data_IF_469723763983
#
_entry.id   IF_469723763983
#
_cell.length_a   1.000
_cell.length_b   1.000
_cell.length_c   1.000
_cell.angle_alpha   90.00
_cell.angle_beta   90.00
_cell.angle_gamma   90.00
#
_symmetry.space_group_name_H-M   'P 1'
#
loop_
_entity.id
_entity.type
_entity.pdbx_description
1 polymer ?
#
# COMPACT_ATOMS: atom_id res chain seq x y z
N UNK A 1 -24.36 -15.10 -32.18
CA UNK A 1 -23.79 -14.88 -30.73
C UNK A 1 -23.33 -15.24 -29.90
N UNK A 2 -22.08 -14.82 -29.88
CA UNK A 2 -20.99 -14.97 -29.16
C UNK A 2 -20.98 -14.73 -27.39
N UNK A 3 -21.46 -16.50 -26.87
CA UNK A 3 -21.18 -16.46 -25.56
C UNK A 3 -20.00 -15.62 -25.02
N UNK A 4 -20.73 -15.18 -24.40
CA UNK A 4 -19.13 -14.08 -23.16
C UNK A 4 -18.74 -15.20 -22.37
N UNK A 5 -17.41 -15.69 -22.54
CA UNK A 5 -17.08 -16.63 -21.59
C UNK A 5 -16.61 -15.72 -20.17
N UNK A 6 -17.69 -16.07 -19.22
CA UNK A 6 -17.47 -14.77 -17.79
C UNK A 6 -16.79 -15.77 -17.15
N UNK A 7 -15.72 -14.79 -16.51
CA UNK A 7 -14.79 -15.29 -15.54
C UNK A 7 -15.41 -15.08 -14.45
N UNK A 8 -15.38 -16.30 -13.62
CA UNK A 8 -15.25 -16.22 -11.88
C UNK A 8 -14.53 -15.45 -10.82
N UNK A 9 -14.42 -14.78 -10.58
CA UNK A 9 -13.68 -14.15 -9.56
C UNK A 9 -13.50 -13.94 -7.91
N UNK A 10 -13.36 -14.95 -7.04
CA UNK A 10 -14.04 -14.65 -5.95
C UNK A 10 -12.46 -14.03 -4.97
N UNK A 11 -12.68 -12.80 -4.34
CA UNK A 11 -12.14 -11.66 -3.72
C UNK A 11 -12.15 -12.73 -2.12
N UNK A 12 -10.60 -12.83 -1.62
CA UNK A 12 -10.82 -13.17 -0.61
C UNK A 12 -10.42 -11.95 0.46
N UNK A 13 -11.05 -11.46 1.55
CA UNK A 13 -10.45 -10.59 2.65
C UNK A 13 -10.71 -10.82 3.91
N UNK A 14 -10.52 -9.87 4.70
CA UNK A 14 -11.05 -9.72 6.20
C UNK A 14 -12.00 -8.81 6.41
N UNK A 15 -12.26 -8.31 7.42
CA UNK A 15 -13.04 -7.32 7.87
C UNK A 15 -12.14 -6.20 7.56
N UNK A 16 -10.96 -5.90 8.09
CA UNK A 16 -9.97 -4.56 7.61
C UNK A 16 -10.09 -3.93 6.14
N UNK A 17 -10.18 -5.45 5.29
CA UNK A 17 -9.77 -5.11 3.86
C UNK A 17 -11.07 -5.02 3.34
N UNK A 18 -12.38 -6.09 3.71
CA UNK A 18 -13.72 -5.55 3.05
C UNK A 18 -14.34 -4.54 2.02
N UNK A 19 -13.79 -3.43 2.77
CA UNK A 19 -14.09 -2.22 2.06
C UNK A 19 -13.26 -2.09 0.42
N UNK A 20 -12.26 -2.67 0.49
CA UNK A 20 -11.14 -2.14 -1.07
C UNK A 20 -11.06 -3.91 -1.61
N UNK A 21 -12.10 -4.83 -1.37
CA UNK A 21 -12.60 -5.88 -2.16
C UNK A 21 -13.96 -5.53 -2.38
N UNK A 22 -14.96 -4.56 -1.93
CA UNK A 22 -15.81 -4.15 -2.48
C UNK A 22 -16.10 -3.03 -3.23
N UNK A 23 -14.75 -2.53 -3.58
CA UNK A 23 -14.25 -0.99 -4.38
C UNK A 23 -14.16 -1.66 -5.39
N UNK A 24 -13.14 -2.88 -5.74
CA UNK A 24 -12.99 -3.51 -6.79
C UNK A 24 -14.08 -4.27 -7.58
N UNK A 25 -15.14 -4.79 -6.80
CA UNK A 25 -16.38 -5.33 -7.44
C UNK A 25 -16.84 -3.74 -7.82
N UNK A 26 -17.35 -2.76 -7.41
CA UNK A 26 -17.85 -2.01 -8.29
C UNK A 26 -17.16 -1.18 -9.20
N UNK A 27 -15.73 -1.39 -9.17
CA UNK A 27 -15.39 -1.01 -10.41
C UNK A 27 -15.80 -1.59 -11.36
N UNK A 28 -15.04 -2.89 -11.41
CA UNK A 28 -15.59 -3.96 -12.39
C UNK A 28 -16.94 -4.25 -12.55
N UNK A 29 -18.23 -3.71 -12.01
CA UNK A 29 -19.73 -3.43 -11.97
C UNK A 29 -19.55 -2.44 -12.99
N UNK A 30 -19.01 -1.19 -13.15
CA UNK A 30 -19.07 0.09 -13.30
C UNK A 30 -19.79 0.64 -15.00
N UNK A 31 -19.38 -0.59 -15.39
CA UNK A 31 -19.79 -0.58 -16.72
C UNK A 31 -19.11 0.63 -17.44
N UNK A 32 -17.58 1.01 -17.51
CA UNK A 32 -17.25 1.86 -17.97
C UNK A 32 -16.23 1.49 -19.15
N UNK A 33 -16.56 1.23 -19.76
CA UNK A 33 -16.49 0.65 -21.75
C UNK A 33 -17.09 1.44 -22.29
N UNK A 34 -16.00 2.30 -23.42
CA UNK A 34 -16.70 3.12 -24.13
C UNK A 34 -16.95 1.83 -25.60
N UNK A 35 -17.60 2.56 -26.54
CA UNK A 35 -17.72 1.71 -28.44
C UNK A 35 -16.43 0.63 -28.69
N UNK A 36 -15.27 1.05 -28.11
CA UNK A 36 -13.78 0.69 -28.65
C UNK A 36 -13.23 0.86 -27.46
N UNK A 37 -13.25 1.63 -26.73
CA UNK A 37 -12.20 1.41 -25.51
C UNK A 37 -12.62 0.48 -24.07
N UNK A 38 -11.85 -0.54 -24.12
CA UNK A 38 -11.83 -1.12 -22.68
C UNK A 38 -10.76 -0.15 -21.23
N UNK A 39 -12.09 -0.07 -20.14
CA UNK A 39 -11.45 0.46 -19.12
C UNK A 39 -10.99 -0.75 -18.14
N UNK A 40 -9.50 -1.06 -17.64
CA UNK A 40 -9.47 -2.03 -17.04
C UNK A 40 -9.88 -3.69 -17.53
N UNK A 41 -10.92 -3.77 -17.33
CA UNK A 41 -11.67 -4.96 -17.82
C UNK A 41 -12.83 -5.23 -18.72
N UNK A 42 -12.93 -5.92 -19.57
CA UNK A 42 -14.52 -5.91 -20.66
C UNK A 42 -15.45 -6.05 -20.11
N UNK A 43 -16.81 -4.91 -20.31
CA UNK A 43 -18.01 -4.64 -19.33
C UNK A 43 -18.54 -6.38 -19.57
N UNK A 44 -19.08 -6.61 -18.40
CA UNK A 44 -20.23 -8.38 -18.29
C UNK A 44 -18.83 -9.26 -18.41
N UNK A 45 -17.35 -9.36 -18.49
CA UNK A 45 -16.77 -10.48 -18.75
C UNK A 45 -16.67 -11.16 -17.18
N UNK A 46 -16.98 -10.90 -16.41
CA UNK A 46 -16.00 -10.99 -14.70
C UNK A 46 -17.83 -10.69 -14.12
N UNK A 47 -17.92 -12.32 -13.09
CA UNK A 47 -18.48 -12.80 -12.57
C UNK A 47 -17.72 -12.58 -10.66
N UNK A 48 -17.84 -11.08 -10.21
CA UNK A 48 -17.20 -11.50 -8.70
C UNK A 48 -17.92 -11.32 -7.37
N UNK A 49 -17.29 -12.39 -6.30
CA UNK A 49 -17.51 -12.88 -5.36
C UNK A 49 -16.68 -12.32 -4.21
N UNK A 50 -17.10 -11.84 -3.09
CA UNK A 50 -16.50 -11.48 -2.32
C UNK A 50 -16.76 -12.28 -0.73
N UNK A 51 -15.72 -12.93 -0.58
CA UNK A 51 -15.71 -13.70 0.94
C UNK A 51 -14.67 -13.60 1.57
N UNK A 52 -15.14 -13.68 2.89
CA UNK A 52 -14.23 -13.29 4.11
C UNK A 52 -13.34 -14.42 4.18
N UNK A 53 -12.35 -14.33 4.82
CA UNK A 53 -11.64 -15.63 4.79
C UNK A 53 -11.82 -17.00 5.90
N UNK A 54 -12.81 -16.86 6.19
CA UNK A 54 -13.50 -18.16 7.29
C UNK A 54 -14.44 -18.70 6.09
N UNK A 55 -15.01 -18.18 5.51
CA UNK A 55 -15.97 -18.38 4.15
C UNK A 55 -15.26 -19.23 3.07
N UNK A 56 -14.07 -18.49 2.82
CA UNK A 56 -12.81 -19.31 2.12
C UNK A 56 -12.43 -20.39 2.04
N UNK A 57 -12.03 -20.83 3.57
CA UNK A 57 -11.39 -21.64 4.03
C UNK A 57 -12.97 -23.05 4.20
N UNK A 58 -13.92 -22.45 4.81
CA UNK A 58 -15.13 -23.50 4.77
C UNK A 58 -15.51 -24.15 3.53
N UNK A 59 -14.97 -23.15 2.35
CA UNK A 59 -15.43 -23.51 1.17
C UNK A 59 -14.25 -24.08 -0.09
N UNK A 60 -13.36 -24.31 0.58
CA UNK A 60 -12.08 -23.91 -0.58
C UNK A 60 -11.85 -25.57 -1.48
N UNK A 61 -12.36 -26.33 -0.91
CA UNK A 61 -12.73 -27.62 -1.37
C UNK A 61 -13.96 -27.69 -2.66
N UNK A 62 -14.43 -26.65 -2.64
CA UNK A 62 -15.24 -26.82 -3.50
C UNK A 62 -15.22 -25.43 -4.50
N UNK A 63 -14.39 -25.07 -4.41
CA UNK A 63 -13.47 -23.88 -5.86
C UNK A 63 -13.04 -24.51 -6.13
N UNK A 64 -13.29 -24.84 -7.71
CA UNK A 64 -13.00 -25.43 -8.79
C UNK A 64 -11.21 -24.59 -9.47
N UNK A 65 -10.49 -25.59 -10.15
CA UNK A 65 -9.39 -24.68 -10.83
C UNK A 65 -9.33 -24.33 -11.54
N UNK A 66 -10.53 -24.20 -11.98
CA UNK A 66 -11.05 -22.95 -13.20
C UNK A 66 -11.16 -21.39 -12.48
N UNK A 67 -11.61 -21.23 -11.17
CA UNK A 67 -12.08 -19.90 -10.73
C UNK A 67 -10.63 -19.12 -10.17
N UNK A 68 -10.63 -17.76 -10.74
CA UNK A 68 -9.56 -16.75 -10.18
C UNK A 68 -9.85 -16.68 -8.81
N UNK A 69 -8.69 -16.82 -7.61
CA UNK A 69 -9.33 -16.20 -6.34
C UNK A 69 -8.04 -14.88 -6.25
N UNK A 70 -8.30 -13.62 -5.54
CA UNK A 70 -7.47 -12.83 -5.37
C UNK A 70 -8.25 -12.82 -4.00
N UNK A 71 -6.48 -12.63 -3.27
CA UNK A 71 -5.82 -12.49 -1.88
C UNK A 71 -6.29 -10.72 -1.74
N UNK A 72 -7.04 -10.13 -0.80
CA UNK A 72 -6.64 -8.32 -0.50
C UNK A 72 -6.26 -8.47 0.93
N UNK A 73 -4.61 -7.94 1.12
CA UNK A 73 -4.38 -8.06 2.88
C UNK A 73 -3.89 -9.44 3.16
N UNK A 74 -3.30 -9.21 4.17
CA UNK A 74 -2.92 -10.48 4.57
C UNK A 74 -3.47 -11.18 5.94
N UNK A 75 -3.77 -12.57 5.51
CA UNK A 75 -4.42 -13.38 6.61
C UNK A 75 -3.97 -14.58 6.43
N UNK A 76 -4.39 -15.31 7.64
CA UNK A 76 -3.71 -16.78 7.51
C UNK A 76 -3.70 -17.58 6.17
N UNK A 77 -4.95 -18.09 5.42
CA UNK A 77 -4.76 -18.36 4.43
C UNK A 77 -3.94 -17.45 3.36
N UNK A 78 -3.54 -16.22 2.95
CA UNK A 78 -2.94 -15.84 1.87
C UNK A 78 -1.50 -16.08 2.28
N UNK A 79 -1.39 -16.15 3.37
CA UNK A 79 0.49 -16.04 3.96
C UNK A 79 0.89 -17.45 3.31
N UNK A 80 0.06 -18.49 3.29
CA UNK A 80 0.60 -19.41 2.95
C UNK A 80 1.00 -20.13 1.64
N UNK A 81 -0.08 -18.74 0.46
CA UNK A 81 0.38 -18.91 -0.72
C UNK A 81 1.29 -17.95 -1.50
N UNK A 82 0.86 -16.63 -0.71
CA UNK A 82 1.78 -15.24 -1.42
C UNK A 82 3.03 -15.64 -1.87
N UNK A 83 4.26 -16.26 -0.91
CA UNK A 83 5.53 -15.96 -1.06
C UNK A 83 5.62 -17.58 -2.10
N UNK A 84 4.84 -18.01 -3.05
CA UNK A 84 5.34 -18.92 -4.25
C UNK A 84 4.28 -17.59 -5.42
N UNK A 85 3.65 -16.60 -5.16
CA UNK A 85 3.71 -15.84 -6.28
C UNK A 85 4.59 -14.87 -6.72
N UNK A 86 4.74 -14.33 -8.18
CA UNK A 86 5.27 -13.77 -8.67
C UNK A 86 4.74 -12.25 -8.27
N UNK A 87 5.34 -11.42 -7.93
CA UNK A 87 5.26 -10.05 -7.89
C UNK A 87 5.35 -9.13 -9.41
N UNK A 88 4.24 -8.39 -9.40
CA UNK A 88 3.95 -7.87 -10.94
C UNK A 88 4.26 -6.56 -10.53
N UNK A 89 3.66 -5.80 -8.99
CA UNK A 89 3.79 -4.44 -8.84
C UNK A 89 4.60 -4.21 -7.50
N UNK A 90 5.16 -3.49 -7.28
CA UNK A 90 5.87 -3.61 -6.26
C UNK A 90 6.63 -1.70 -6.21
N UNK A 91 5.64 -0.49 -5.23
CA UNK A 91 5.77 0.35 -5.26
C UNK A 91 5.29 1.20 -4.32
N UNK A 92 5.90 1.89 -3.70
CA UNK A 92 5.48 2.47 -2.27
C UNK A 92 4.83 2.05 -1.25
N UNK A 93 5.62 0.75 -0.92
CA UNK A 93 5.04 -0.46 -0.02
C UNK A 93 3.94 -1.13 -0.81
N UNK A 94 2.90 -0.56 -2.09
CA UNK A 94 1.80 -1.06 -2.75
C UNK A 94 2.06 -2.38 -3.14
N UNK A 95 1.42 -3.30 -3.06
CA UNK A 95 2.12 -4.73 -3.96
C UNK A 95 1.20 -5.51 -4.77
N UNK A 96 0.98 -5.68 -5.88
CA UNK A 96 0.63 -6.95 -6.05
C UNK A 96 1.09 -8.18 -7.12
N UNK A 97 0.76 -9.24 -7.42
CA UNK A 97 1.19 -10.21 -8.58
C UNK A 97 0.35 -11.42 -8.17
N UNK A 98 0.74 -12.93 -9.16
CA UNK A 98 -0.13 -13.70 -9.01
C UNK A 98 0.71 -14.75 -9.20
N UNK A 99 0.17 -16.54 -9.26
CA UNK A 99 0.75 -17.44 -9.91
C UNK A 99 -0.60 -18.40 -10.37
N UNK A 100 -0.60 -18.49 -11.28
CA UNK A 100 -1.64 -19.15 -12.06
C UNK A 100 -2.77 -18.44 -12.27
N UNK A 101 -3.78 -18.86 -11.32
CA UNK A 101 -5.20 -18.16 -11.02
C UNK A 101 -5.33 -17.82 -9.61
N UNK A 102 -4.12 -17.66 -9.10
CA UNK A 102 -4.04 -17.38 -7.34
C UNK A 102 -3.28 -16.01 -7.42
N UNK A 103 -3.53 -14.69 -6.73
CA UNK A 103 -3.57 -13.52 -6.99
C UNK A 103 -3.41 -12.88 -5.80
N UNK A 104 -2.27 -11.84 -5.12
CA UNK A 104 -2.30 -11.16 -4.06
C UNK A 104 -2.41 -9.68 -4.60
N UNK A 105 -2.98 -9.17 -3.45
CA UNK A 105 -3.08 -7.36 -3.39
C UNK A 105 -2.81 -6.89 -1.88
N UNK A 106 -1.58 -6.55 -1.57
CA UNK A 106 -1.58 -6.06 -0.04
C UNK A 106 -0.63 -4.62 0.01
N UNK A 107 -0.61 -4.17 1.13
CA UNK A 107 0.22 -2.92 1.59
C UNK A 107 1.16 -3.86 2.20
N UNK A 108 2.89 -3.95 2.08
CA UNK A 108 3.30 -4.30 2.82
C UNK A 108 4.08 -3.26 3.58
N UNK A 109 4.19 -2.25 3.46
CA UNK A 109 4.92 -0.69 4.34
C UNK A 109 3.76 0.42 4.44
N UNK A 110 3.44 0.79 5.20
CA UNK A 110 2.51 2.27 5.25
C UNK A 110 3.98 3.33 4.41
N UNK A 111 3.56 4.35 4.03
CA UNK A 111 4.51 5.53 4.12
C UNK A 111 4.76 6.40 5.08
N UNK A 112 5.47 6.36 5.50
CA UNK A 112 5.83 7.40 6.45
C UNK A 112 6.69 8.60 6.40
N UNK A 113 7.10 8.74 5.46
CA UNK A 113 8.21 10.07 5.01
C UNK A 113 7.80 10.34 3.99
N UNK A 114 7.55 12.22 3.76
CA UNK A 114 7.42 13.00 2.78
C UNK A 114 7.31 12.63 1.47
N UNK A 115 9.06 12.36 1.09
CA UNK A 115 8.95 12.41 -0.01
C UNK A 115 8.63 11.25 -0.84
N UNK A 116 8.32 10.20 -0.28
CA UNK A 116 7.89 8.64 -0.65
C UNK A 116 5.82 9.31 -0.92
N UNK A 117 6.00 10.01 0.35
CA UNK A 117 4.50 10.57 0.16
C UNK A 117 4.05 11.71 -1.23
N UNK A 118 4.73 12.44 -1.46
CA UNK A 118 4.71 13.14 -3.00
C UNK A 118 4.62 12.58 -3.89
N UNK A 119 5.73 11.39 -4.53
CA UNK A 119 5.64 10.17 -4.84
C UNK A 119 4.71 9.87 -5.64
N UNK A 120 3.57 9.08 -4.08
CA UNK A 120 2.76 8.70 -4.07
C UNK A 120 1.96 9.21 -4.86
N UNK A 121 1.19 10.46 -4.19
CA UNK A 121 0.50 11.53 -4.56
C UNK A 121 0.72 11.49 -6.50
N UNK A 122 1.94 11.89 -7.07
CA UNK A 122 2.15 11.75 -8.64
C UNK A 122 2.04 10.51 -9.32
N UNK A 123 2.45 9.35 -8.42
CA UNK A 123 1.75 8.53 -8.64
C UNK A 123 -0.13 8.22 -9.21
N UNK A 124 -0.74 8.50 -8.27
CA UNK A 124 -2.14 8.63 -8.36
C UNK A 124 -2.86 9.75 -9.22
N UNK A 125 -1.98 10.63 -9.40
CA UNK A 125 -2.53 11.44 -10.21
C UNK A 125 -2.85 10.91 -11.79
N UNK A 126 -2.12 9.82 -11.84
CA UNK A 126 -1.59 9.39 -13.07
C UNK A 126 -3.21 8.53 -13.15
N UNK A 127 -3.43 8.13 -12.34
CA UNK A 127 -5.07 7.56 -12.38
C UNK A 127 -6.20 7.94 -11.75
N UNK A 128 -5.81 9.67 -12.06
CA UNK A 128 -6.80 10.50 -11.92
C UNK A 128 -7.66 10.69 -10.19
N UNK A 129 -6.70 9.80 -9.36
CA UNK A 129 -7.23 10.15 -8.19
C UNK A 129 -6.57 10.92 -7.12
N UNK A 130 -7.68 11.48 -6.17
CA UNK A 130 -7.36 12.67 -5.58
C UNK A 130 -7.46 12.49 -4.06
N UNK A 131 -6.61 12.85 -3.73
CA UNK A 131 -6.85 11.95 -2.02
C UNK A 131 -6.54 13.44 -1.17
N UNK A 132 -6.88 13.53 0.31
CA UNK A 132 -6.89 14.37 1.38
C UNK A 132 -5.28 14.26 1.74
N UNK A 133 -4.35 15.50 1.43
CA UNK A 133 -3.36 15.42 1.83
C UNK A 133 -2.60 15.41 3.56
N UNK A 134 -1.63 14.52 3.65
CA UNK A 134 -1.89 14.19 5.19
C UNK A 134 -0.42 15.14 5.01
N UNK A 135 -0.07 15.71 6.19
CA UNK A 135 0.97 16.72 6.55
C UNK A 135 1.95 15.79 7.63
N UNK A 136 3.53 15.41 7.18
CA UNK A 136 4.41 15.19 8.15
C UNK A 136 5.02 16.00 8.29
N UNK A 137 5.02 16.02 9.95
CA UNK A 137 5.77 16.84 10.95
C UNK A 137 7.38 16.44 10.90
N UNK A 138 8.29 17.27 11.34
CA UNK A 138 9.70 17.25 10.86
C UNK A 138 10.29 16.10 12.29
N UNK A 139 11.31 15.37 12.16
CA UNK A 139 11.76 14.98 13.54
C UNK A 139 11.81 16.03 14.50
N UNK A 140 11.80 15.38 15.84
CA UNK A 140 11.52 16.23 16.91
C UNK A 140 13.00 17.22 17.27
N UNK A 141 14.69 16.48 16.86
CA UNK A 141 15.53 17.07 16.84
C UNK A 141 15.53 18.13 16.07
N UNK A 142 15.19 18.52 14.64
CA UNK A 142 14.83 19.33 13.65
C UNK A 142 14.13 20.19 13.84
N UNK A 143 13.08 20.17 14.96
CA UNK A 143 11.73 20.72 15.14
C UNK A 143 12.37 21.73 16.63
N UNK A 144 13.51 21.60 17.41
CA UNK A 144 14.56 21.86 18.27
C UNK A 144 15.51 22.74 17.80
N UNK A 145 15.72 22.52 16.50
CA UNK A 145 17.06 23.17 16.08
C UNK A 145 16.14 24.56 15.34
N UNK A 146 15.39 24.18 14.37
CA UNK A 146 14.31 25.22 14.01
C UNK A 146 13.61 26.36 15.31
N UNK A 147 13.41 25.51 16.27
CA UNK A 147 12.89 26.76 16.91
C UNK A 147 14.26 27.39 18.19
N UNK A 148 15.02 27.20 18.21
CA UNK A 148 15.97 27.51 18.75
C UNK A 148 16.69 28.74 17.57
N UNK A 149 16.74 28.45 15.98
CA UNK A 149 16.91 29.74 15.37
C UNK A 149 16.15 30.48 15.22
N UNK A 150 14.50 30.12 15.15
CA UNK A 150 13.54 31.15 14.89
C UNK A 150 13.62 32.14 16.35
N UNK A 151 13.87 31.92 17.73
CA UNK A 151 14.43 32.34 18.71
C UNK A 151 15.51 33.11 18.66
N UNK A 152 16.74 33.18 18.03
CA UNK A 152 18.05 33.65 18.18
C UNK A 152 17.98 34.14 16.01
N UNK A 153 17.49 34.90 16.13
CA UNK A 153 17.57 35.83 14.88
C UNK A 153 19.10 36.40 14.67
N UNK A 154 19.43 35.38 13.40
CA UNK A 154 21.07 35.35 12.14
C UNK A 154 22.04 35.82 13.49
N UNK A 155 22.75 34.77 14.53
CA UNK A 155 23.82 35.07 14.68
C UNK A 155 24.88 33.70 13.87
N UNK A 156 25.95 34.09 13.61
CA UNK A 156 26.63 33.62 12.52
C UNK A 156 27.56 32.70 13.99
N UNK A 157 28.16 31.09 13.76
CA UNK A 157 28.91 30.63 14.42
C UNK A 157 28.87 29.78 15.99
N UNK A 158 27.57 29.82 16.21
CA UNK A 158 27.21 28.83 17.39
C UNK A 158 26.39 27.62 16.95
N UNK A 159 26.29 27.72 15.53
CA UNK A 159 25.57 26.32 15.14
C UNK A 159 26.59 25.23 15.00
N UNK A 160 27.70 24.84 15.41
CA UNK A 160 28.77 24.04 15.06
C UNK A 160 29.07 22.75 16.45
N UNK A 161 28.67 23.67 17.27
CA UNK A 161 28.75 23.33 18.65
C UNK A 161 27.31 22.39 19.43
N UNK A 162 26.12 22.93 18.65
CA UNK A 162 24.98 22.04 19.00
C UNK A 162 24.65 20.70 18.66
N UNK A 163 25.39 20.68 17.22
CA UNK A 163 25.23 19.36 16.65
C UNK A 163 26.04 18.55 17.34
N UNK A 164 26.97 18.70 18.09
CA UNK A 164 28.32 18.06 19.11
C UNK A 164 27.39 17.55 20.45
N UNK A 165 26.13 18.54 21.04
CA UNK A 165 25.41 18.13 22.17
C UNK A 165 24.40 17.13 21.99
N UNK A 166 23.66 17.03 20.83
CA UNK A 166 22.59 15.95 20.56
C UNK A 166 23.48 14.88 20.64
N UNK A 167 24.65 14.04 20.60
CA UNK A 167 25.51 13.31 20.45
C UNK A 167 26.33 13.11 21.81
N UNK A 168 25.77 13.25 23.34
CA UNK A 168 25.72 13.02 24.53
C UNK A 168 26.01 11.35 24.78
N UNK A 169 25.12 10.62 23.99
CA UNK A 169 25.46 9.21 24.17
C UNK A 169 26.72 8.58 23.82
N UNK A 170 27.67 8.92 22.88
CA UNK A 170 28.89 8.88 23.04
C UNK A 170 29.92 8.73 23.86
N UNK A 171 29.75 7.68 25.04
CA UNK A 171 31.15 7.44 25.88
C UNK A 171 31.88 6.94 24.78
N UNK A 172 33.63 6.46 25.40
CA UNK A 172 34.96 6.32 24.68
C UNK A 172 34.07 4.21 23.82
N UNK A 173 33.72 4.91 22.75
CA UNK A 173 33.82 3.43 21.82
C UNK A 173 34.54 2.12 22.11
N UNK A 174 33.81 1.26 22.31
CA UNK A 174 33.36 -0.32 21.14
C UNK A 174 31.83 -0.78 20.85
N UNK A 175 31.60 -0.72 19.81
CA UNK A 175 30.56 -1.70 19.56
C UNK A 175 29.81 -1.18 19.60
N UNK A 176 29.04 -0.74 18.00
CA UNK A 176 27.74 0.36 17.81
C UNK A 176 26.71 -1.15 17.98
N UNK A 177 26.03 -0.95 18.75
CA UNK A 177 25.31 -1.83 18.75
C UNK A 177 23.96 -1.86 18.37
N UNK A 178 23.24 -3.12 17.80
CA UNK A 178 22.11 -2.86 16.80
C UNK A 178 20.78 -1.49 17.45
N UNK A 179 21.14 -1.56 18.55
CA UNK A 179 20.31 -1.23 19.80
C UNK A 179 20.57 0.79 19.35
N UNK A 180 21.89 0.98 18.98
CA UNK A 180 21.80 2.51 18.77
C UNK A 180 21.74 3.25 17.52
N UNK A 181 21.57 1.73 16.17
CA UNK A 181 21.48 2.01 14.85
C UNK A 181 20.17 2.38 14.87
N UNK A 182 19.24 1.29 15.89
CA UNK A 182 17.79 2.13 15.67
C UNK A 182 17.46 3.17 16.70
N UNK A 183 17.48 3.31 17.27
CA UNK A 183 17.72 4.69 18.21
C UNK A 183 17.96 6.06 17.42
N UNK A 184 18.97 5.79 16.35
CA UNK A 184 19.46 6.74 15.68
C UNK A 184 18.31 7.04 14.40
N UNK A 185 18.01 5.86 13.65
CA UNK A 185 16.84 5.76 12.99
C UNK A 185 15.45 6.54 13.42
N UNK A 186 15.11 5.95 14.64
CA UNK A 186 13.96 6.63 15.06
C UNK A 186 14.05 8.07 15.15
N UNK A 187 15.11 8.09 15.52
CA UNK A 187 15.08 9.92 15.68
C UNK A 187 15.33 10.31 14.75
N UNK A 188 15.26 10.14 12.94
CA UNK A 188 15.38 10.49 12.21
C UNK A 188 14.21 10.64 11.54
N UNK A 189 12.92 10.31 11.99
CA UNK A 189 11.39 9.76 11.34
C UNK A 189 10.62 10.61 11.16
N UNK A 190 10.05 10.95 10.29
CA UNK A 190 9.24 12.13 10.34
C UNK A 190 7.79 11.30 11.22
N UNK A 191 7.30 12.68 11.92
CA UNK A 191 6.54 12.31 13.05
C UNK A 191 4.54 12.27 12.30
N UNK A 192 4.15 11.28 11.98
CA UNK A 192 3.01 11.01 11.89
C UNK A 192 2.13 10.67 12.67
N UNK A 193 0.92 11.50 13.14
CA UNK A 193 -0.21 10.28 14.08
C UNK A 193 -0.55 8.58 13.69
N UNK A 194 -1.23 8.23 14.48
CA UNK A 194 -1.44 6.64 14.35
C UNK A 194 -2.74 6.88 13.34
N UNK A 195 -3.78 7.95 13.04
CA UNK A 195 -4.58 8.38 12.74
C UNK A 195 -4.47 8.84 11.24
N UNK A 196 -3.04 9.52 11.02
CA UNK A 196 -2.97 9.62 9.73
C UNK A 196 -1.49 8.20 9.10
N UNK A 197 -1.27 7.59 9.96
CA UNK A 197 -0.86 6.56 9.42
C UNK A 197 -1.82 5.42 9.23
N UNK A 198 -3.36 5.33 9.54
CA UNK A 198 -4.11 4.65 8.87
C UNK A 198 -4.59 5.21 7.84
N UNK A 199 -4.85 6.14 7.88
CA UNK A 199 -5.66 7.28 6.10
C UNK A 199 -4.47 7.06 5.30
N UNK A 200 -2.61 7.14 5.41
CA UNK A 200 -1.99 6.46 4.38
C UNK A 200 -2.52 5.38 4.44
N UNK A 201 -2.41 4.24 4.77
CA UNK A 201 -2.90 2.81 4.58
C UNK A 201 -4.02 2.49 3.51
N UNK A 202 -5.15 3.37 4.20
CA UNK A 202 -6.44 3.59 3.13
C UNK A 202 -6.13 3.96 2.08
N UNK A 203 -5.16 5.18 2.03
CA UNK A 203 -4.67 5.83 0.34
C UNK A 203 -4.58 4.66 -0.33
N UNK A 204 -2.85 4.16 0.19
CA UNK A 204 -2.93 2.99 -0.47
C UNK A 204 -3.33 1.54 -1.43
N UNK A 205 -4.17 1.71 0.21
CA UNK A 205 -4.89 0.80 -0.79
C UNK A 205 -6.25 1.08 -1.41
N UNK A 206 -6.74 2.28 -1.62
CA UNK A 206 -7.35 2.66 -3.09
C UNK A 206 -6.58 2.84 -3.88
N UNK A 207 -5.71 3.13 -4.26
CA UNK A 207 -4.57 3.20 -4.93
C UNK A 207 -4.32 2.08 -5.46
N UNK A 208 -3.86 1.30 -4.94
CA UNK A 208 -3.57 -0.01 -5.09
C UNK A 208 -4.64 -0.93 -5.83
N UNK A 209 -5.58 -0.95 -5.83
CA UNK A 209 -7.35 -1.60 -6.18
C UNK A 209 -7.22 -0.96 -7.71
N UNK A 210 -7.32 0.47 -7.67
CA UNK A 210 -7.32 1.20 -8.74
C UNK A 210 -6.80 0.74 -9.80
N UNK A 211 -5.26 0.67 -9.59
CA UNK A 211 -4.18 0.02 -10.16
C UNK A 211 -4.15 -1.05 -10.67
N UNK A 212 -4.59 -1.94 -9.90
CA UNK A 212 -5.14 -3.07 -10.28
C UNK A 212 -5.97 -3.45 -11.20
N UNK A 213 -6.72 -2.96 -11.00
CA UNK A 213 -8.42 -2.60 -11.87
C UNK A 213 -7.80 -2.11 -13.04
N UNK A 214 -7.24 -1.55 -13.16
CA UNK A 214 -6.79 -0.55 -15.12
C UNK A 214 -5.72 -1.25 -15.41
N UNK A 215 -4.53 -2.07 -14.50
CA UNK A 215 -3.53 -2.66 -15.24
C UNK A 215 -3.18 -4.19 -15.03
N UNK A 216 -3.58 -4.17 -14.35
CA UNK A 216 -3.42 -5.78 -13.79
C UNK A 216 -4.48 -6.91 -13.85
N UNK A 217 -5.76 -6.59 -13.49
CA UNK A 217 -6.73 -7.35 -13.45
C UNK A 217 -7.03 -8.18 -14.68
N UNK A 218 -6.78 -7.79 -16.04
CA UNK A 218 -6.87 -8.37 -17.15
C UNK A 218 -6.22 -9.45 -17.48
N UNK A 219 -4.55 -9.13 -17.28
CA UNK A 219 -3.77 -9.83 -17.69
C UNK A 219 -3.64 -11.29 -16.09
N UNK A 220 -4.23 -11.33 -15.38
CA UNK A 220 -4.87 -11.75 -13.91
C UNK A 220 -5.64 -12.77 -14.39
N UNK A 221 -6.68 -12.01 -15.15
CA UNK A 221 -7.74 -13.07 -15.65
C UNK A 221 -7.62 -13.99 -16.69
N UNK A 222 -6.62 -13.59 -17.32
CA UNK A 222 -6.01 -14.51 -18.98
C UNK A 222 -4.80 -15.51 -18.04
N UNK A 223 -4.30 -15.51 -16.69
CA UNK A 223 -3.69 -16.72 -16.26
C UNK A 223 -4.47 -17.73 -16.28
#
# INVERSE_FOLDING_TARGET
MFELNITKLIIVCDESTVGYANYLRQLVSANDDEEDVIIGTKDGAIKVSVWLEKHYLDNMSTISSNEHVLFIGENQASKDEIPSMTVKFDQLGMKYGWLGKRGMMLVSSTIDNPDSYNEFINLCSDYKTEFELIEFKKPLHEQALDAAVGVMGDIPDIMMNVGNTLLSFLGPVPAIAADAVNAVAEATKWITTTDDQRKITDQQFRALTLILYMDGLSEFLEG
#
